data_IF_647192063095
#
_entry.id   IF_647192063095
#
_cell.length_a   1.000
_cell.length_b   1.000
_cell.length_c   1.000
_cell.angle_alpha   90.00
_cell.angle_beta   90.00
_cell.angle_gamma   90.00
#
_symmetry.space_group_name_H-M   'P 1'
#
loop_
_entity.id
_entity.type
_entity.pdbx_description
1 polymer ?
#
# COMPACT_ATOMS: atom_id res chain seq x y z
N UNK A 1 15.52 28.41 -14.59
CA UNK A 1 14.25 27.59 -14.77
C UNK A 1 13.53 27.97 -15.72
N UNK A 2 12.87 27.29 -16.52
CA UNK A 2 11.50 27.78 -17.66
C UNK A 2 9.97 27.31 -17.26
N UNK A 3 9.20 27.55 -17.55
CA UNK A 3 7.85 27.12 -16.92
C UNK A 3 7.69 25.75 -17.48
N UNK A 4 8.24 25.08 -18.80
CA UNK A 4 8.48 24.03 -19.29
C UNK A 4 9.11 23.07 -18.27
N UNK A 5 10.05 23.31 -17.96
CA UNK A 5 11.18 22.51 -16.84
C UNK A 5 10.95 22.65 -15.32
N UNK A 6 9.27 23.29 -15.02
CA UNK A 6 8.51 23.09 -13.88
C UNK A 6 7.36 22.20 -13.67
N UNK A 7 6.89 22.49 -15.01
CA UNK A 7 6.16 21.68 -15.45
C UNK A 7 6.14 20.37 -15.35
N UNK A 8 7.18 19.64 -16.20
CA UNK A 8 8.09 18.59 -16.07
C UNK A 8 9.00 17.92 -14.84
N UNK A 9 9.10 18.85 -13.77
CA UNK A 9 9.85 18.48 -12.44
C UNK A 9 8.33 17.90 -11.61
N UNK A 10 7.11 19.02 -11.68
CA UNK A 10 5.97 18.45 -10.99
C UNK A 10 5.43 17.34 -11.86
N UNK A 11 5.35 16.75 -12.89
CA UNK A 11 4.87 15.40 -12.80
C UNK A 11 5.69 14.25 -12.89
N UNK A 12 6.90 14.65 -12.78
CA UNK A 12 7.97 13.19 -12.51
C UNK A 12 7.70 13.20 -10.78
N UNK A 13 7.11 14.50 -9.91
CA UNK A 13 7.05 14.05 -8.37
C UNK A 13 5.88 13.41 -8.35
N UNK A 14 4.66 13.71 -9.32
CA UNK A 14 3.44 13.44 -9.08
C UNK A 14 3.71 11.16 -9.53
N UNK A 15 4.35 11.24 -10.55
CA UNK A 15 4.45 9.91 -10.91
C UNK A 15 5.05 9.03 -9.65
N UNK A 16 6.42 9.64 -9.16
CA UNK A 16 6.82 8.99 -8.14
C UNK A 16 6.15 8.70 -6.76
N UNK A 17 5.16 9.85 -6.74
CA UNK A 17 4.22 9.84 -5.25
C UNK A 17 3.56 8.39 -5.23
N UNK A 18 2.55 8.77 -6.87
CA UNK A 18 1.70 7.62 -6.96
C UNK A 18 1.96 6.24 -6.94
N UNK A 19 3.88 5.80 -7.50
CA UNK A 19 4.41 4.87 -7.47
C UNK A 19 4.55 4.04 -6.61
N UNK A 20 5.21 5.03 -5.02
CA UNK A 20 5.60 4.72 -4.01
C UNK A 20 3.97 4.45 -3.25
N UNK A 21 3.13 5.62 -3.52
CA UNK A 21 1.41 4.94 -3.05
C UNK A 21 0.74 3.75 -2.84
N UNK A 22 1.18 3.29 -4.26
CA UNK A 22 0.62 2.09 -5.03
C UNK A 22 1.32 1.05 -4.37
N UNK A 23 2.67 1.21 -4.00
CA UNK A 23 4.03 0.02 -3.55
C UNK A 23 3.49 -0.34 -2.19
N UNK A 24 3.80 1.22 -1.63
CA UNK A 24 3.40 0.75 -0.28
C UNK A 24 1.92 0.01 0.36
N UNK A 25 0.96 0.13 -0.44
CA UNK A 25 -0.99 -0.58 -0.32
C UNK A 25 -0.66 -1.90 -0.77
N UNK A 26 0.68 -2.47 -1.93
CA UNK A 26 0.48 -3.31 -2.41
C UNK A 26 1.71 -4.58 -1.67
N UNK A 27 2.32 -3.97 -1.00
CA UNK A 27 3.49 -4.38 0.29
C UNK A 27 2.44 -4.83 1.39
N UNK A 28 1.90 -3.81 2.18
CA UNK A 28 0.59 -3.94 3.20
C UNK A 28 -0.35 -5.37 2.98
N UNK A 29 -0.61 -5.17 1.66
CA UNK A 29 -1.32 -6.09 1.71
C UNK A 29 -1.18 -7.26 1.39
N UNK A 30 0.32 -7.29 0.48
CA UNK A 30 1.19 -8.75 0.57
C UNK A 30 1.33 -9.27 1.68
N UNK A 31 1.84 -8.74 3.00
CA UNK A 31 2.03 -9.04 4.00
C UNK A 31 1.13 -9.33 5.33
N UNK A 32 0.35 -8.61 5.10
CA UNK A 32 -1.23 -8.84 5.86
C UNK A 32 -2.04 -10.52 5.18
N UNK A 33 -2.14 -10.93 3.66
CA UNK A 33 -2.28 -11.71 3.19
C UNK A 33 -1.57 -13.22 3.79
N UNK A 34 -0.03 -12.99 3.93
CA UNK A 34 1.05 -13.90 4.10
C UNK A 34 0.77 -14.45 5.84
N UNK A 35 0.50 -13.08 6.69
CA UNK A 35 0.18 -13.23 8.16
C UNK A 35 -1.09 -14.12 8.48
N UNK A 36 -2.37 -13.52 7.58
CA UNK A 36 -3.54 -14.59 7.56
C UNK A 36 -3.49 -15.80 6.87
N UNK A 37 -2.51 -16.23 6.52
CA UNK A 37 -2.33 -17.61 6.03
C UNK A 37 -1.19 -18.66 7.28
N UNK A 38 -0.80 -17.32 7.80
CA UNK A 38 0.13 -18.71 9.13
C UNK A 38 -0.67 -17.74 10.17
N UNK A 39 -1.92 -17.95 9.66
CA UNK A 39 -3.11 -18.17 11.33
C UNK A 39 -2.80 -17.08 11.90
N UNK A 40 -2.13 -15.78 12.25
CA UNK A 40 -2.69 -14.51 12.54
C UNK A 40 -3.73 -14.21 12.90
N UNK A 41 -3.93 -13.82 13.82
CA UNK A 41 -5.32 -12.93 14.16
C UNK A 41 -5.86 -11.92 13.39
N UNK A 42 -6.40 -11.38 13.25
CA UNK A 42 -6.74 -10.15 12.09
C UNK A 42 -6.39 -8.51 12.66
N UNK A 43 -6.89 -8.91 14.27
CA UNK A 43 -6.70 -7.93 14.61
C UNK A 43 -4.76 -7.63 15.09
N UNK A 44 -4.26 -8.79 15.32
CA UNK A 44 -2.83 -8.37 15.11
C UNK A 44 -2.37 -7.90 13.58
N UNK A 45 -2.86 -8.51 12.76
CA UNK A 45 -3.03 -7.80 11.13
C UNK A 45 -2.72 -6.75 11.17
N UNK A 46 -4.19 -6.12 11.77
CA UNK A 46 -4.66 -4.68 11.14
C UNK A 46 -3.77 -3.70 12.04
N UNK A 47 -2.94 -4.52 13.24
CA UNK A 47 -2.42 -3.50 14.17
C UNK A 47 -1.11 -3.18 13.65
N UNK A 48 -0.21 -4.15 12.87
CA UNK A 48 1.05 -4.21 12.76
C UNK A 48 1.07 -3.66 10.77
N UNK A 49 0.44 -3.95 10.30
CA UNK A 49 0.20 -3.80 8.62
C UNK A 49 -0.38 -2.62 8.00
N UNK A 50 -1.19 -1.81 8.70
CA UNK A 50 -2.00 -0.67 8.87
C UNK A 50 -3.06 -0.54 7.65
N UNK A 51 -3.33 -2.11 7.20
CA UNK A 51 -4.54 -2.39 6.56
C UNK A 51 -5.84 -2.77 7.42
N UNK A 52 -6.71 -1.50 6.60
CA UNK A 52 -8.23 -2.00 7.48
C UNK A 52 -8.88 -3.39 7.28
N UNK A 53 -9.70 -3.64 8.18
CA UNK A 53 -10.68 -4.87 7.70
C UNK A 53 -11.73 -4.72 6.52
N UNK A 54 -11.62 -3.92 6.10
CA UNK A 54 -11.92 -3.76 4.53
C UNK A 54 -11.22 -4.67 3.43
N UNK A 55 -10.25 -4.53 3.58
CA UNK A 55 -8.88 -4.68 2.72
C UNK A 55 -8.65 -6.15 2.60
N UNK A 56 -8.53 -6.78 3.84
CA UNK A 56 -8.34 -8.36 4.33
C UNK A 56 -9.01 -9.21 3.01
N UNK A 57 -8.77 -10.11 2.76
CA UNK A 57 -9.56 -11.22 2.24
C UNK A 57 -10.47 -11.69 3.20
N UNK A 58 -11.49 -12.24 2.95
CA UNK A 58 -12.46 -12.88 3.65
C UNK A 58 -11.81 -14.10 3.99
N UNK A 59 -11.98 -14.73 5.63
CA UNK A 59 -10.93 -16.12 5.65
C UNK A 59 -12.28 -17.17 5.02
N UNK A 60 -11.90 -17.69 3.96
CA UNK A 60 -12.59 -19.07 3.52
C UNK A 60 -12.22 -20.64 4.61
N UNK A 61 -12.80 -20.23 5.21
CA UNK A 61 -13.30 -21.33 5.71
C UNK A 61 -12.97 -23.17 4.91
#
# INVERSE_FOLDING_TARGET
MTLAEQLKQEGRMEEIQQGMQTGERKASRKMARTMLKKGIPMADIIETTDVSAGQLPPLRH
#
